data_IF_649295086142
#
_entry.id   IF_649295086142
#
_cell.length_a   1.000
_cell.length_b   1.000
_cell.length_c   1.000
_cell.angle_alpha   90.00
_cell.angle_beta   90.00
_cell.angle_gamma   90.00
#
_symmetry.space_group_name_H-M   'P 1'
#
loop_
_entity.id
_entity.type
_entity.pdbx_description
1 polymer ?
#
# COMPACT_ATOMS: atom_id res chain seq x y z
N UNK A 1 32.16 -22.16 3.25
CA UNK A 1 30.73 -22.31 2.69
C UNK A 1 30.67 -21.28 1.58
N UNK A 2 29.64 -21.32 0.39
CA UNK A 2 29.59 -19.92 0.08
C UNK A 2 27.84 -20.28 -0.30
N UNK A 3 27.09 -19.64 0.78
CA UNK A 3 25.87 -19.89 0.46
C UNK A 3 25.21 -19.30 -0.72
N UNK A 4 24.15 -20.23 -2.03
CA UNK A 4 23.84 -19.61 -2.95
C UNK A 4 22.54 -18.97 -2.35
N UNK A 5 22.82 -17.32 -2.52
CA UNK A 5 21.48 -16.36 -2.68
C UNK A 5 20.78 -16.58 -3.71
N UNK A 6 20.05 -17.25 -4.08
CA UNK A 6 18.90 -16.81 -4.89
C UNK A 6 18.67 -15.39 -5.55
N UNK A 7 19.60 -14.94 -6.60
CA UNK A 7 19.22 -13.77 -7.19
C UNK A 7 17.71 -14.10 -7.86
N UNK A 8 16.72 -13.56 -7.26
CA UNK A 8 15.56 -13.12 -7.93
C UNK A 8 15.70 -11.91 -9.38
N UNK A 9 16.26 -12.15 -9.85
CA UNK A 9 16.38 -11.01 -10.89
C UNK A 9 14.59 -10.86 -11.51
N UNK A 10 13.58 -10.15 -11.42
CA UNK A 10 12.62 -9.93 -11.86
C UNK A 10 13.31 -9.20 -13.04
N UNK A 11 12.51 -10.03 -14.37
CA UNK A 11 12.71 -9.18 -15.68
C UNK A 11 11.63 -8.16 -15.88
N UNK A 12 12.22 -6.83 -16.03
CA UNK A 12 11.77 -5.93 -16.89
C UNK A 12 11.26 -5.87 -18.21
N UNK A 13 10.44 -5.75 -18.75
CA UNK A 13 9.47 -5.72 -19.84
C UNK A 13 9.97 -4.15 -20.50
N UNK A 14 10.85 -4.23 -21.16
CA UNK A 14 11.65 -2.92 -21.52
C UNK A 14 10.88 -3.12 -23.18
N UNK A 15 9.81 -3.73 -23.84
CA UNK A 15 9.33 -3.58 -24.71
C UNK A 15 7.73 -3.24 -24.89
N UNK A 16 7.07 -3.11 -23.27
CA UNK A 16 5.86 -2.16 -23.39
C UNK A 16 5.54 -0.70 -23.31
N UNK A 17 5.45 -0.12 -24.07
CA UNK A 17 5.06 1.10 -23.85
C UNK A 17 3.86 1.45 -23.29
N UNK A 18 4.52 1.66 -21.71
CA UNK A 18 3.74 1.82 -20.49
C UNK A 18 3.19 3.41 -20.76
N UNK A 19 2.08 3.38 -20.79
CA UNK A 19 1.15 5.11 -21.11
C UNK A 19 1.72 5.36 -20.07
N UNK A 20 2.15 6.73 -20.26
CA UNK A 20 2.33 7.63 -19.13
C UNK A 20 1.03 7.99 -18.59
N UNK A 21 0.46 7.62 -17.32
CA UNK A 21 -0.28 8.16 -16.69
C UNK A 21 -0.86 10.19 -16.81
N UNK A 22 -1.50 10.47 -18.00
CA UNK A 22 -1.35 12.28 -18.14
C UNK A 22 -2.92 12.58 -17.63
N UNK A 23 -3.27 13.92 -17.49
CA UNK A 23 -4.38 14.44 -17.41
C UNK A 23 -5.12 14.45 -18.60
N UNK A 24 -4.79 14.49 -19.49
CA UNK A 24 -5.29 14.29 -21.19
C UNK A 24 -6.20 13.13 -21.40
N UNK A 25 -5.03 11.74 -21.02
CA UNK A 25 -5.88 10.39 -21.11
C UNK A 25 -6.81 10.12 -19.78
N UNK A 26 -6.66 10.56 -18.68
CA UNK A 26 -7.95 10.22 -17.87
C UNK A 26 -9.06 11.02 -18.49
N UNK A 27 -8.86 12.09 -18.73
CA UNK A 27 -9.90 12.78 -19.51
C UNK A 27 -10.94 12.46 -20.71
N UNK A 28 -9.86 11.74 -21.27
CA UNK A 28 -10.31 11.21 -22.67
C UNK A 28 -11.20 9.69 -22.12
N UNK A 29 -10.49 9.07 -21.03
CA UNK A 29 -11.12 7.77 -20.56
C UNK A 29 -12.62 8.07 -20.15
N UNK A 30 -12.37 9.10 -19.38
CA UNK A 30 -13.74 9.45 -18.56
C UNK A 30 -14.96 9.67 -20.03
N UNK A 31 -14.76 10.48 -20.86
CA UNK A 31 -15.57 11.10 -21.75
C UNK A 31 -15.90 9.65 -22.94
N UNK A 32 -14.44 8.96 -22.63
CA UNK A 32 -15.55 7.33 -23.21
C UNK A 32 -16.12 6.53 -22.29
N UNK A 33 -16.35 7.24 -21.16
CA UNK A 33 -17.10 6.29 -20.45
C UNK A 33 -16.33 5.11 -19.29
N UNK A 34 -14.86 4.78 -19.67
CA UNK A 34 -13.84 4.47 -18.82
C UNK A 34 -13.31 4.88 -17.67
N UNK A 35 -13.84 4.03 -16.52
CA UNK A 35 -13.15 4.47 -15.13
C UNK A 35 -11.09 4.72 -14.97
N UNK A 36 -10.89 5.54 -14.60
CA UNK A 36 -9.19 5.07 -14.58
C UNK A 36 -9.28 5.25 -12.73
N UNK A 37 -8.96 3.60 -12.86
CA UNK A 37 -8.52 3.66 -11.30
C UNK A 37 -6.73 3.42 -10.54
N UNK A 38 -6.76 4.22 -9.88
CA UNK A 38 -5.05 4.20 -9.15
C UNK A 38 -5.34 3.44 -8.31
N UNK A 39 -4.74 2.55 -7.96
CA UNK A 39 -4.23 1.05 -7.08
C UNK A 39 -3.16 1.82 -6.70
N UNK A 40 -3.61 2.30 -4.84
CA UNK A 40 -2.35 2.26 -4.00
C UNK A 40 -1.60 0.61 -3.38
N UNK A 41 -0.34 1.34 -3.29
CA UNK A 41 0.79 0.28 -2.72
C UNK A 41 0.75 0.98 -1.31
N UNK A 42 0.85 -0.32 -0.42
CA UNK A 42 1.30 0.03 1.11
C UNK A 42 2.55 1.06 1.31
N UNK A 43 3.70 1.26 0.55
CA UNK A 43 4.58 2.13 0.29
C UNK A 43 4.13 3.61 0.08
N UNK A 44 3.41 3.66 -0.69
CA UNK A 44 2.60 5.33 -0.52
C UNK A 44 1.35 5.40 0.26
N UNK A 45 0.86 4.97 1.03
CA UNK A 45 -0.04 4.94 2.05
C UNK A 45 1.17 5.56 3.37
N UNK A 46 2.31 4.81 3.47
CA UNK A 46 3.65 4.83 4.46
C UNK A 46 3.76 6.60 4.52
N UNK A 47 4.16 6.70 3.04
CA UNK A 47 4.70 7.93 2.77
C UNK A 47 3.63 9.48 2.99
N UNK A 48 2.56 8.84 2.87
CA UNK A 48 1.41 9.62 3.37
C UNK A 48 1.05 9.96 4.34
N UNK A 49 1.10 9.08 5.23
CA UNK A 49 1.14 9.04 6.88
C UNK A 49 2.05 9.64 7.37
N UNK A 50 3.50 9.98 7.03
CA UNK A 50 5.08 10.24 7.20
C UNK A 50 4.93 11.89 7.07
N UNK A 51 3.69 12.26 6.01
CA UNK A 51 3.04 13.41 5.83
C UNK A 51 2.27 14.09 7.09
N UNK A 52 1.43 13.34 6.98
CA UNK A 52 0.13 13.80 8.01
C UNK A 52 1.18 14.08 9.30
N UNK A 53 1.71 12.99 9.78
CA UNK A 53 2.54 13.17 10.95
C UNK A 53 3.40 14.28 11.00
N UNK A 54 3.95 14.78 10.22
CA UNK A 54 4.85 15.47 9.83
C UNK A 54 3.86 17.07 10.11
N UNK A 55 2.66 17.32 10.11
CA UNK A 55 1.72 18.06 10.15
C UNK A 55 0.88 18.86 8.87
N UNK A 56 1.06 18.19 7.27
CA UNK A 56 0.52 17.87 6.60
C UNK A 56 1.05 19.36 5.95
N UNK A 57 2.49 19.35 6.09
CA UNK A 57 3.12 20.35 5.19
C UNK A 57 3.48 20.23 3.77
N UNK A 58 3.39 20.65 2.87
CA UNK A 58 3.58 20.93 1.35
C UNK A 58 5.25 20.15 1.42
N UNK A 59 6.10 21.37 2.14
CA UNK A 59 7.48 20.77 2.02
C UNK A 59 7.64 19.43 2.41
N UNK A 60 7.09 18.52 3.21
CA UNK A 60 7.36 17.00 3.24
C UNK A 60 6.48 16.19 2.47
N UNK A 61 5.26 16.60 1.48
CA UNK A 61 4.72 15.89 0.59
C UNK A 61 5.97 15.74 -0.50
N UNK A 62 6.91 16.99 -0.95
CA UNK A 62 7.73 17.19 -2.17
C UNK A 62 9.32 16.08 -1.22
N UNK A 63 9.38 16.21 -0.34
CA UNK A 63 10.59 15.20 0.62
C UNK A 63 10.40 13.75 0.38
N UNK A 64 8.74 13.06 0.70
CA UNK A 64 8.07 11.90 0.76
C UNK A 64 8.08 11.44 -0.85
N UNK A 65 8.24 12.60 -1.73
CA UNK A 65 8.51 12.46 -3.52
C UNK A 65 6.82 12.31 -3.68
N UNK A 66 5.66 12.61 -3.28
CA UNK A 66 4.37 12.68 -3.51
C UNK A 66 3.74 13.34 -4.17
N UNK A 67 4.95 14.61 -4.65
CA UNK A 67 4.40 15.96 -5.00
C UNK A 67 3.70 15.66 -6.70
N UNK A 68 4.48 15.06 -7.31
CA UNK A 68 4.20 14.55 -9.01
C UNK A 68 2.73 13.68 -8.75
N UNK A 69 2.44 13.13 -7.31
CA UNK A 69 1.37 12.19 -7.43
C UNK A 69 -0.01 13.17 -7.42
N UNK A 70 0.22 14.36 -6.64
CA UNK A 70 -0.55 15.33 -5.79
C UNK A 70 -0.84 15.97 -6.83
N UNK A 71 0.07 16.50 -7.51
CA UNK A 71 -0.23 17.45 -8.78
C UNK A 71 -0.40 17.16 -10.05
N UNK A 72 -0.69 16.05 -10.23
CA UNK A 72 -1.49 15.04 -11.02
C UNK A 72 -2.43 15.28 -10.93
N UNK A 73 -3.24 14.58 -9.47
CA UNK A 73 -4.64 14.29 -9.12
C UNK A 73 -5.41 15.80 -9.34
N UNK A 74 -4.71 16.75 -8.67
CA UNK A 74 -5.51 18.35 -8.84
C UNK A 74 -5.52 18.63 -10.07
N UNK A 75 -4.65 18.14 -10.77
CA UNK A 75 -4.76 18.66 -12.71
C UNK A 75 -5.91 17.65 -12.94
N UNK A 76 -6.56 16.82 -12.51
CA UNK A 76 -7.83 16.03 -12.98
C UNK A 76 -8.89 16.79 -12.79
N UNK A 77 -9.93 16.44 -13.24
CA UNK A 77 -11.46 16.55 -13.60
C UNK A 77 -12.01 16.28 -12.06
N UNK A 78 -12.78 16.35 -10.92
CA UNK A 78 -13.48 15.59 -10.62
C UNK A 78 -13.95 14.45 -10.82
N UNK A 79 -14.36 13.03 -9.91
CA UNK A 79 -14.83 11.89 -10.81
C UNK A 79 -14.13 11.19 -12.01
N UNK A 80 -12.70 11.62 -12.45
CA UNK A 80 -12.10 11.65 -13.74
C UNK A 80 -11.21 10.33 -12.92
N UNK A 81 -10.64 10.31 -11.88
CA UNK A 81 -10.29 9.34 -11.21
C UNK A 81 -10.48 8.92 -9.91
N UNK A 82 -10.54 7.49 -9.73
CA UNK A 82 -10.77 6.69 -8.12
C UNK A 82 -9.11 6.51 -8.23
N UNK A 83 -9.31 6.36 -6.50
CA UNK A 83 -8.22 6.31 -5.61
C UNK A 83 -8.64 4.79 -4.97
N UNK A 84 -8.11 3.76 -4.62
CA UNK A 84 -7.86 2.42 -4.23
C UNK A 84 -6.83 2.93 -3.02
N UNK A 85 -6.73 2.24 -1.86
CA UNK A 85 -6.20 1.98 -1.15
C UNK A 85 -6.52 0.87 -0.52
N UNK A 86 -7.37 0.03 -1.36
CA UNK A 86 -8.15 -1.28 -0.36
C UNK A 86 -7.01 -2.64 -0.94
N UNK A 87 -6.22 -2.35 -1.51
CA UNK A 87 -5.28 -3.50 -1.87
C UNK A 87 -3.61 -3.42 -1.06
N UNK A 88 -3.39 -2.24 -0.54
CA UNK A 88 -2.67 -1.28 0.47
C UNK A 88 -3.15 -2.13 1.96
N UNK A 89 -4.09 -1.93 1.66
CA UNK A 89 -5.03 -2.19 3.61
C UNK A 89 -4.74 -3.47 3.52
N UNK A 90 -5.12 -4.24 3.31
CA UNK A 90 -5.30 -5.90 2.91
C UNK A 90 -3.86 -6.86 3.44
N UNK A 91 -2.46 -5.73 3.34
CA UNK A 91 -0.98 -6.61 3.50
C UNK A 91 -0.85 -6.10 5.00
N UNK A 92 -2.27 -4.85 5.51
CA UNK A 92 -1.83 -4.52 7.25
C UNK A 92 -3.05 -5.71 7.48
N UNK A 93 -2.10 -5.53 9.56
CA UNK A 93 -2.92 -6.20 10.27
C UNK A 93 -4.20 -5.01 10.55
N UNK A 94 -5.53 -5.63 10.93
CA UNK A 94 -6.62 -5.18 10.56
C UNK A 94 -6.41 -3.58 11.28
N UNK A 95 -6.24 -3.67 12.43
CA UNK A 95 -5.54 -2.32 13.65
C UNK A 95 -4.85 -1.23 13.20
N UNK A 96 -3.76 -1.99 12.05
CA UNK A 96 -3.01 -0.97 11.65
C UNK A 96 -3.29 -0.35 10.16
N UNK A 97 -4.34 -1.04 9.22
CA UNK A 97 -5.11 -0.32 8.58
C UNK A 97 -5.92 0.46 8.65
N UNK A 98 -6.91 0.51 9.68
CA UNK A 98 -7.44 1.25 10.37
C UNK A 98 -7.14 2.32 10.69
N UNK A 99 -6.09 2.52 11.46
CA UNK A 99 -4.92 3.63 11.40
C UNK A 99 -4.34 4.61 9.98
N UNK A 100 -3.88 3.73 9.14
CA UNK A 100 -3.51 4.29 7.82
C UNK A 100 -4.47 4.44 6.57
N UNK A 101 -5.50 3.87 7.05
CA UNK A 101 -7.05 4.43 6.04
C UNK A 101 -7.31 5.57 7.10
N UNK A 102 -7.41 6.32 8.47
CA UNK A 102 -7.92 7.54 8.82
C UNK A 102 -6.57 8.45 8.75
N UNK A 103 -4.94 7.75 8.27
CA UNK A 103 -4.41 9.42 8.08
C UNK A 103 -4.54 9.32 6.49
N UNK A 104 -4.98 8.06 5.35
CA UNK A 104 -5.00 8.61 4.31
C UNK A 104 -6.34 9.64 4.02
N UNK A 105 -7.09 9.55 4.84
CA UNK A 105 -8.58 10.55 4.98
C UNK A 105 -7.81 11.58 5.13
N UNK A 106 -6.99 11.83 6.25
CA UNK A 106 -6.71 12.93 6.89
C UNK A 106 -5.67 13.77 5.16
N UNK A 107 -4.80 12.85 5.22
CA UNK A 107 -3.69 13.75 4.27
C UNK A 107 -4.91 13.52 2.67
N UNK A 108 -5.87 13.06 2.02
CA UNK A 108 -6.58 13.47 0.99
C UNK A 108 -7.45 14.67 1.66
N UNK A 109 -8.10 14.93 2.55
CA UNK A 109 -8.51 15.97 2.96
C UNK A 109 -7.97 17.59 2.77
N UNK A 110 -6.40 17.59 2.90
CA UNK A 110 -5.57 18.15 2.49
C UNK A 110 -5.00 18.79 1.45
N UNK A 111 -4.52 17.92 0.97
CA UNK A 111 -3.88 18.18 -0.28
C UNK A 111 -4.64 17.59 -1.54
N UNK A 112 -6.04 17.07 -1.56
CA UNK A 112 -6.70 17.00 -2.41
C UNK A 112 -8.32 17.24 -1.90
N UNK A 113 -8.77 18.55 -1.58
CA UNK A 113 -9.77 18.91 -1.46
C UNK A 113 -10.88 18.73 -2.98
N UNK A 114 -10.34 18.74 -3.83
CA UNK A 114 -11.48 18.45 -5.05
C UNK A 114 -11.54 17.35 -5.40
N UNK A 115 -10.81 16.25 -5.12
CA UNK A 115 -10.95 14.82 -4.94
C UNK A 115 -12.52 14.34 -4.14
N UNK A 116 -13.41 13.18 -4.82
CA UNK A 116 -14.07 12.85 -4.79
C UNK A 116 -15.13 11.75 -4.61
N UNK A 117 -14.53 11.09 -3.90
CA UNK A 117 -14.83 9.45 -4.02
C UNK A 117 -16.34 9.10 -5.07
N UNK A 118 -16.06 7.91 -5.85
CA UNK A 118 -16.96 7.46 -6.70
C UNK A 118 -18.24 6.96 -6.14
N UNK A 119 -19.46 7.20 -6.89
CA UNK A 119 -20.50 6.50 -6.11
C UNK A 119 -20.70 5.26 -5.68
N UNK A 120 -20.07 3.99 -6.32
CA UNK A 120 -20.10 2.98 -5.88
C UNK A 120 -18.98 2.69 -4.81
N UNK A 121 -17.99 3.60 -4.13
CA UNK A 121 -17.10 3.23 -3.23
C UNK A 121 -17.87 2.59 -2.02
N UNK A 122 -17.55 1.60 -1.40
CA UNK A 122 -17.94 1.07 -0.31
C UNK A 122 -16.80 0.94 0.97
N UNK A 123 -17.23 2.02 1.72
CA UNK A 123 -16.69 1.55 2.81
C UNK A 123 -16.57 0.50 3.90
N UNK A 124 -15.98 -0.97 4.24
CA UNK A 124 -16.48 -1.52 4.95
C UNK A 124 -15.42 -1.22 6.44
N UNK A 125 -16.13 -1.19 7.53
CA UNK A 125 -15.29 -0.74 8.68
C UNK A 125 -15.30 -2.71 8.81
N UNK A 126 -14.17 -2.73 9.47
CA UNK A 126 -13.77 -4.36 10.66
C UNK A 126 -13.83 -4.00 11.43
N UNK A 127 -14.92 -4.93 12.08
CA UNK A 127 -15.68 -4.73 13.34
C UNK A 127 -15.05 -6.12 14.14
N UNK A 128 -13.78 -6.59 14.34
CA UNK A 128 -12.87 -7.57 14.65
C UNK A 128 -12.41 -7.14 15.65
N UNK A 129 -11.96 -8.09 16.75
CA UNK A 129 -11.06 -8.07 18.18
C UNK A 129 -9.74 -7.97 17.63
N UNK A 130 -9.24 -7.20 19.22
CA UNK A 130 -7.54 -6.74 18.35
C UNK A 130 -6.95 -8.39 18.57
N UNK A 131 -7.09 -9.15 19.50
CA UNK A 131 -6.16 -10.61 19.37
C UNK A 131 -6.39 -11.57 18.11
N UNK A 132 -7.07 -11.26 17.65
CA UNK A 132 -7.70 -12.04 15.99
C UNK A 132 -6.25 -12.30 14.81
N UNK A 133 -5.63 -11.10 15.08
CA UNK A 133 -4.21 -10.93 14.34
C UNK A 133 -3.09 -10.86 15.14
N UNK A 134 -1.93 -11.85 14.78
CA UNK A 134 -0.73 -12.45 15.39
C UNK A 134 -0.22 -13.77 15.27
N UNK A 135 0.81 -13.71 14.67
CA UNK A 135 0.87 -15.25 15.37
C UNK A 135 1.29 -15.29 16.77
N UNK A 136 0.80 -16.69 17.09
CA UNK A 136 0.78 -17.35 18.97
C UNK A 136 2.34 -17.52 18.47
N UNK A 137 3.11 -16.76 19.81
CA UNK A 137 4.47 -17.10 19.98
C UNK A 137 4.53 -19.13 20.04
N UNK A 138 4.93 -19.63 19.52
CA UNK A 138 5.13 -21.20 19.72
C UNK A 138 5.62 -21.07 21.31
N UNK A 139 4.63 -21.74 22.11
CA UNK A 139 4.43 -22.44 23.40
C UNK A 139 5.56 -23.11 23.61
N UNK A 140 6.25 -22.89 24.88
CA UNK A 140 7.61 -23.28 25.67
C UNK A 140 7.82 -24.66 24.96
N UNK A 141 6.48 -25.64 25.19
CA UNK A 141 6.72 -26.83 24.07
C UNK A 141 6.94 -27.09 22.45
N UNK A 142 6.61 -26.01 21.92
CA UNK A 142 7.41 -26.00 20.60
C UNK A 142 8.72 -25.80 20.24
N UNK A 143 8.85 -24.52 21.56
CA UNK A 143 10.63 -24.69 21.55
C UNK A 143 11.33 -25.61 21.63
N UNK A 144 10.95 -26.96 22.52
CA UNK A 144 11.06 -27.95 23.17
C UNK A 144 11.27 -29.39 21.99
N UNK A 145 10.66 -29.00 21.15
CA UNK A 145 10.42 -30.16 19.92
C UNK A 145 11.95 -29.92 18.74
N UNK A 146 12.37 -28.91 19.00
CA UNK A 146 13.08 -28.56 18.05
C UNK A 146 14.73 -28.85 18.00
N UNK A 147 15.28 -29.18 19.46
CA UNK A 147 16.51 -29.49 19.55
C UNK A 147 16.37 -30.84 20.06
N UNK A 148 15.87 -32.07 19.60
CA UNK A 148 16.33 -33.18 19.77
C UNK A 148 16.04 -34.10 18.32
N UNK A 149 17.13 -34.00 17.26
CA UNK A 149 17.64 -34.91 17.10
C UNK A 149 18.86 -34.38 16.24
N UNK A 150 19.88 -34.72 17.18
CA UNK A 150 21.52 -34.64 16.88
C UNK A 150 21.55 -35.95 18.28
N UNK A 151 21.58 -36.92 18.21
CA UNK A 151 22.11 -37.88 19.15
C UNK A 151 22.85 -39.29 17.91
N UNK A 152 24.37 -39.50 17.80
CA UNK A 152 25.02 -40.57 17.91
C UNK A 152 24.78 -41.30 16.59
N UNK A 153 25.88 -40.88 15.47
CA UNK A 153 26.01 -42.25 15.13
C UNK A 153 27.61 -42.24 15.47
N UNK A 154 27.45 -43.55 16.00
CA UNK A 154 28.67 -44.07 16.74
C UNK A 154 29.52 -44.98 15.57
N UNK A 155 30.76 -44.56 15.21
CA UNK A 155 31.19 -45.62 13.96
C UNK A 155 31.46 -46.63 14.78
N UNK A 156 31.69 -47.91 14.36
CA UNK A 156 32.88 -48.63 13.96
C UNK A 156 33.41 -49.07 13.13
#
# INVERSE_FOLDING_TARGET
MNEDRAIYIKPNHSGIDIPKLDPVLINRNQSEGKETTLVLDSNILIRMERVVKSGNKWRSVREKGLDNLVGLLQKCRPYSVCLSPGFALKEMPPQNAKVAMDLYEAFCSVHLPNFIDTPTSTRKVHTGINNDYGFNDLTYEGLCCTNLSVKGFSAI
#
